data_IF_120785594800
#
_entry.id   IF_120785594800
#
_cell.length_a   1.000
_cell.length_b   1.000
_cell.length_c   1.000
_cell.angle_alpha   90.00
_cell.angle_beta   90.00
_cell.angle_gamma   90.00
#
_symmetry.space_group_name_H-M   'P 1'
#
loop_
_entity.id
_entity.type
_entity.pdbx_description
1 polymer ?
#
# COMPACT_ATOMS: atom_id res chain seq x y z
N UNK A 1 5.78 -41.80 4.87
CA UNK A 1 6.12 -40.82 5.24
C UNK A 1 7.86 -40.77 4.95
N UNK A 2 8.44 -41.59 4.99
CA UNK A 2 9.72 -41.63 4.90
C UNK A 2 9.98 -41.40 3.31
N UNK A 3 9.05 -41.81 2.02
CA UNK A 3 9.23 -41.17 0.28
C UNK A 3 8.66 -39.83 0.14
N UNK A 4 8.04 -39.60 0.89
CA UNK A 4 7.86 -37.58 1.32
C UNK A 4 9.33 -37.03 1.87
N UNK A 5 9.81 -37.18 2.37
CA UNK A 5 10.83 -36.80 3.59
C UNK A 5 12.18 -36.79 2.55
N UNK A 6 12.47 -37.97 1.90
CA UNK A 6 13.64 -38.20 0.68
C UNK A 6 13.36 -36.88 0.01
N UNK A 7 12.57 -36.95 -0.81
CA UNK A 7 12.41 -36.16 -1.98
C UNK A 7 12.26 -34.29 -1.62
N UNK A 8 11.79 -34.38 -0.39
CA UNK A 8 11.86 -32.76 0.32
C UNK A 8 13.27 -32.16 0.72
N UNK A 9 14.06 -32.99 1.43
CA UNK A 9 15.59 -32.62 1.39
C UNK A 9 16.25 -32.74 0.45
N UNK A 10 16.14 -33.64 -1.01
CA UNK A 10 16.85 -33.52 -2.23
C UNK A 10 16.56 -31.86 -3.17
N UNK A 11 15.35 -31.91 -2.99
CA UNK A 11 14.74 -30.54 -3.61
C UNK A 11 15.23 -29.00 -2.88
N UNK A 12 15.70 -29.20 -1.55
CA UNK A 12 16.30 -28.02 -0.41
C UNK A 12 17.88 -27.77 -0.94
N UNK A 13 18.26 -28.79 -0.95
CA UNK A 13 19.84 -28.96 -1.06
C UNK A 13 19.99 -28.66 -2.26
N UNK A 14 19.13 -28.47 -3.22
CA UNK A 14 19.65 -28.31 -5.22
C UNK A 14 19.61 -26.70 -5.28
N UNK A 15 18.31 -26.26 -4.47
CA UNK A 15 17.93 -24.68 -4.56
C UNK A 15 19.13 -24.15 -3.65
N UNK A 16 19.58 -24.53 -2.56
CA UNK A 16 21.01 -24.02 -1.82
C UNK A 16 21.90 -23.91 -2.72
N UNK A 17 22.32 -25.58 -3.03
CA UNK A 17 23.54 -25.25 -4.02
C UNK A 17 23.74 -24.30 -5.15
N UNK A 18 22.35 -24.28 -5.83
CA UNK A 18 21.87 -23.28 -7.02
C UNK A 18 22.60 -21.98 -6.57
N UNK A 19 21.77 -21.43 -5.61
CA UNK A 19 22.09 -20.38 -5.00
C UNK A 19 23.74 -20.04 -4.45
N UNK A 20 24.48 -20.83 -3.96
CA UNK A 20 25.53 -20.82 -3.64
C UNK A 20 26.73 -20.60 -4.92
N UNK A 21 26.44 -21.41 -5.89
CA UNK A 21 27.27 -21.25 -6.67
C UNK A 21 26.74 -19.82 -7.72
N UNK A 22 25.74 -19.23 -7.83
CA UNK A 22 25.93 -18.19 -8.54
C UNK A 22 26.31 -16.93 -7.66
N UNK A 23 26.08 -17.38 -5.97
CA UNK A 23 26.98 -16.45 -5.59
C UNK A 23 28.96 -16.31 -5.95
N UNK A 24 29.20 -17.81 -5.81
CA UNK A 24 30.52 -17.97 -6.16
C UNK A 24 30.73 -17.12 -7.61
N UNK A 25 30.06 -17.45 -8.63
CA UNK A 25 30.27 -16.91 -10.03
C UNK A 25 30.22 -15.34 -10.08
N UNK A 26 29.24 -14.74 -9.21
CA UNK A 26 29.55 -13.28 -8.88
C UNK A 26 30.27 -13.09 -8.38
N UNK A 27 31.51 -13.51 -7.65
CA UNK A 27 32.75 -13.18 -6.48
C UNK A 27 33.89 -12.80 -7.58
N UNK A 28 33.56 -14.04 -7.97
CA UNK A 28 34.62 -14.47 -9.37
C UNK A 28 34.58 -13.70 -10.73
N UNK A 29 33.37 -13.04 -10.67
CA UNK A 29 33.35 -12.33 -12.14
C UNK A 29 32.93 -12.83 -13.48
N UNK A 30 32.50 -13.78 -12.94
CA UNK A 30 32.13 -15.04 -13.88
C UNK A 30 30.35 -14.65 -14.33
N UNK A 31 30.00 -13.45 -15.35
CA UNK A 31 29.06 -12.90 -15.54
C UNK A 31 28.13 -14.14 -16.26
N UNK A 32 28.58 -14.19 -17.02
CA UNK A 32 27.75 -14.97 -18.26
C UNK A 32 27.39 -16.59 -17.30
N UNK A 33 28.47 -16.88 -16.89
CA UNK A 33 27.97 -18.30 -16.27
C UNK A 33 27.06 -18.27 -15.29
N UNK A 34 27.16 -17.13 -14.79
CA UNK A 34 26.46 -16.91 -13.65
C UNK A 34 24.58 -16.85 -14.60
N UNK A 35 24.50 -16.13 -15.38
CA UNK A 35 23.55 -15.94 -16.39
C UNK A 35 22.75 -17.13 -16.59
N UNK A 36 24.04 -18.29 -17.65
CA UNK A 36 23.66 -19.17 -18.40
C UNK A 36 22.94 -20.58 -16.79
N UNK A 37 23.47 -20.47 -15.93
CA UNK A 37 23.09 -21.06 -14.82
C UNK A 37 21.32 -20.55 -14.38
N UNK A 38 21.73 -19.46 -14.13
CA UNK A 38 20.30 -19.05 -12.88
C UNK A 38 19.00 -19.08 -14.15
N UNK A 39 19.35 -18.41 -15.88
CA UNK A 39 18.70 -19.04 -16.51
C UNK A 39 18.01 -20.36 -16.77
N UNK A 40 18.87 -21.39 -16.70
CA UNK A 40 18.72 -23.12 -17.11
C UNK A 40 18.10 -23.02 -15.27
N UNK A 41 18.34 -22.57 -14.32
CA UNK A 41 17.76 -22.88 -13.22
C UNK A 41 16.10 -22.58 -12.76
N UNK A 42 16.03 -21.60 -13.51
CA UNK A 42 15.01 -20.89 -13.28
C UNK A 42 14.26 -20.01 -12.08
N UNK A 43 15.92 -19.42 -11.97
CA UNK A 43 16.04 -18.80 -10.97
C UNK A 43 15.78 -16.80 -11.21
N UNK A 44 14.66 -16.87 -11.48
CA UNK A 44 14.83 -15.25 -12.48
C UNK A 44 14.76 -13.76 -11.97
N UNK A 45 14.34 -14.09 -10.15
CA UNK A 45 14.73 -13.10 -9.50
C UNK A 45 16.30 -12.43 -9.66
N UNK A 46 16.81 -13.69 -9.71
CA UNK A 46 19.01 -13.30 -9.42
C UNK A 46 19.12 -13.06 -10.56
N UNK A 47 18.56 -13.78 -11.80
CA UNK A 47 18.97 -13.41 -13.48
C UNK A 47 18.45 -11.97 -13.30
N UNK A 48 17.43 -11.58 -13.05
CA UNK A 48 17.04 -10.11 -13.37
C UNK A 48 17.73 -9.15 -12.35
N UNK A 49 18.18 -9.47 -11.83
CA UNK A 49 19.15 -8.60 -10.74
C UNK A 49 20.57 -8.84 -10.95
N UNK A 50 20.94 -9.39 -11.80
CA UNK A 50 22.26 -9.46 -12.42
C UNK A 50 22.26 -8.74 -13.74
N UNK A 51 21.09 -8.77 -14.58
CA UNK A 51 21.24 -8.19 -15.87
C UNK A 51 20.92 -6.44 -15.42
N UNK A 52 20.18 -6.38 -13.96
CA UNK A 52 20.03 -4.85 -14.29
C UNK A 52 21.35 -4.36 -13.85
N UNK A 53 21.71 -5.29 -12.93
CA UNK A 53 23.57 -5.14 -12.53
C UNK A 53 24.90 -4.50 -13.80
N UNK A 54 24.53 -5.46 -14.69
CA UNK A 54 25.49 -5.44 -15.85
C UNK A 54 24.83 -4.50 -17.12
N UNK A 55 23.57 -3.47 -16.42
CA UNK A 55 23.13 -2.77 -17.41
C UNK A 55 22.32 -3.35 -19.20
N UNK A 56 21.98 -4.81 -18.55
CA UNK A 56 21.19 -5.08 -19.67
C UNK A 56 19.82 -5.53 -20.11
N UNK A 57 19.25 -3.79 -19.74
CA UNK A 57 17.64 -3.66 -19.05
C UNK A 57 16.87 -4.28 -20.11
N UNK A 58 17.27 -4.22 -21.65
CA UNK A 58 16.39 -5.17 -22.29
C UNK A 58 16.23 -6.69 -22.10
N UNK A 59 17.23 -7.36 -22.19
CA UNK A 59 16.99 -9.05 -21.40
C UNK A 59 16.44 -9.08 -20.22
N UNK A 60 16.64 -7.75 -19.36
CA UNK A 60 15.73 -8.03 -18.14
C UNK A 60 14.56 -7.78 -17.91
N UNK A 61 13.85 -7.10 -18.87
CA UNK A 61 12.94 -6.66 -19.20
C UNK A 61 11.88 -7.78 -19.92
N UNK A 62 12.34 -8.43 -20.84
CA UNK A 62 12.73 -9.98 -21.35
C UNK A 62 11.95 -11.07 -20.25
N UNK A 63 12.99 -11.47 -19.39
CA UNK A 63 12.74 -12.10 -18.34
C UNK A 63 11.51 -11.78 -17.20
N UNK A 64 11.36 -10.21 -17.11
CA UNK A 64 10.49 -10.22 -16.52
C UNK A 64 8.88 -11.03 -16.98
N UNK A 65 8.85 -10.24 -18.57
CA UNK A 65 7.09 -10.96 -19.03
C UNK A 65 7.65 -12.09 -19.02
N UNK A 66 8.32 -13.26 -19.36
CA UNK A 66 7.85 -13.94 -19.62
C UNK A 66 7.85 -14.96 -17.90
N UNK A 67 8.27 -13.88 -16.84
CA UNK A 67 8.18 -14.85 -15.45
C UNK A 67 7.00 -14.03 -15.31
N UNK A 68 6.53 -13.22 -15.75
CA UNK A 68 5.01 -12.53 -15.08
C UNK A 68 3.65 -13.48 -16.07
N UNK A 69 4.09 -13.87 -17.46
CA UNK A 69 3.19 -15.13 -18.03
C UNK A 69 2.84 -15.99 -17.78
N UNK A 70 4.09 -16.61 -16.67
CA UNK A 70 3.61 -18.15 -15.80
C UNK A 70 2.72 -17.63 -14.61
N UNK A 71 3.39 -16.66 -13.82
CA UNK A 71 2.57 -16.41 -12.35
C UNK A 71 3.27 -15.25 -12.26
N UNK A 72 1.84 -14.20 -11.47
CA UNK A 72 1.83 -12.97 -10.80
C UNK A 72 2.91 -13.07 -9.35
N UNK A 73 3.99 -12.09 -9.85
CA UNK A 73 4.99 -11.99 -8.57
C UNK A 73 5.11 -10.59 -8.31
N UNK A 74 4.30 -9.73 -7.12
CA UNK A 74 4.89 -8.55 -6.57
C UNK A 74 6.29 -7.52 -7.07
N UNK A 75 7.29 -9.17 -6.65
CA UNK A 75 8.77 -8.47 -6.61
C UNK A 75 9.13 -8.05 -8.46
N UNK A 76 8.74 -9.16 -9.12
CA UNK A 76 9.03 -9.55 -10.49
C UNK A 76 8.78 -7.73 -11.02
N UNK A 77 7.37 -7.42 -10.47
CA UNK A 77 6.67 -6.39 -11.33
C UNK A 77 7.36 -4.88 -10.84
N UNK A 78 7.80 -4.89 -9.56
CA UNK A 78 8.39 -3.92 -9.30
C UNK A 78 9.69 -3.92 -9.95
N UNK A 79 10.41 -4.92 -10.14
CA UNK A 79 11.86 -4.81 -10.88
C UNK A 79 11.62 -4.27 -12.44
N UNK A 80 10.42 -4.91 -12.93
CA UNK A 80 9.79 -4.27 -14.24
C UNK A 80 9.52 -2.68 -14.78
N UNK A 81 9.07 -2.08 -13.35
CA UNK A 81 8.95 -0.81 -12.87
C UNK A 81 10.31 -0.05 -12.90
N UNK A 82 11.26 -0.57 -12.88
CA UNK A 82 12.50 -0.14 -12.55
C UNK A 82 13.53 0.03 -13.48
N UNK A 83 13.14 -1.08 -14.45
CA UNK A 83 13.75 -1.22 -15.18
C UNK A 83 13.30 -0.43 -17.21
N UNK A 84 11.71 -0.06 -16.68
CA UNK A 84 11.24 0.66 -17.54
C UNK A 84 11.49 1.98 -17.51
N UNK A 85 11.54 2.53 -16.19
CA UNK A 85 11.99 3.66 -15.51
C UNK A 85 13.14 3.85 -16.13
N UNK A 86 14.63 3.09 -16.30
CA UNK A 86 15.69 3.30 -16.47
C UNK A 86 15.94 3.45 -17.65
N UNK A 87 14.92 2.58 -18.54
CA UNK A 87 14.98 2.57 -20.37
C UNK A 87 14.15 3.91 -20.76
N UNK A 88 13.30 4.75 -20.13
CA UNK A 88 12.40 5.73 -20.50
C UNK A 88 11.53 5.37 -21.63
N UNK A 89 11.08 4.00 -20.74
CA UNK A 89 9.38 3.71 -21.60
C UNK A 89 8.68 4.15 -20.96
N UNK A 90 8.48 5.53 -20.73
CA UNK A 90 7.30 6.24 -20.15
C UNK A 90 5.51 5.87 -20.30
N UNK A 91 5.21 5.22 -21.61
CA UNK A 91 4.26 5.06 -21.70
C UNK A 91 3.52 3.09 -21.00
N UNK A 92 4.59 2.17 -21.47
CA UNK A 92 5.03 0.97 -21.11
C UNK A 92 4.68 0.77 -19.18
N UNK A 93 6.04 2.24 -18.70
CA UNK A 93 5.67 2.32 -16.93
C UNK A 93 4.42 2.59 -16.87
N UNK A 94 3.50 3.63 -17.26
CA UNK A 94 2.92 4.11 -16.72
C UNK A 94 0.92 3.24 -16.45
N UNK A 95 0.91 2.49 -18.21
CA UNK A 95 0.41 1.33 -18.18
C UNK A 95 0.55 0.11 -17.07
N UNK A 96 1.73 -0.22 -16.93
CA UNK A 96 1.97 -1.47 -15.85
C UNK A 96 1.72 -1.01 -14.41
N UNK A 97 1.94 0.44 -14.35
CA UNK A 97 1.25 1.25 -12.63
C UNK A 97 0.01 1.06 -12.76
N UNK A 98 -0.96 1.01 -13.68
CA UNK A 98 -2.06 0.95 -13.52
C UNK A 98 -2.67 -0.29 -13.45
N UNK A 99 -2.06 -1.15 -14.19
CA UNK A 99 -2.67 -2.81 -14.16
C UNK A 99 -2.35 -2.84 -12.99
N UNK A 100 -1.08 -2.61 -11.96
CA UNK A 100 -0.93 -3.48 -10.47
C UNK A 100 -1.60 -2.48 -10.00
N UNK A 101 -1.86 -1.47 -9.48
CA UNK A 101 -2.83 -0.68 -9.09
C UNK A 101 -4.51 -1.24 -9.28
N UNK A 102 -5.31 -1.96 -10.50
CA UNK A 102 -6.43 -2.11 -10.28
C UNK A 102 -6.30 -4.02 -9.76
N UNK A 103 -4.87 -4.43 -10.31
CA UNK A 103 -4.80 -5.59 -9.75
C UNK A 103 -4.77 -5.75 -8.12
N UNK A 104 -3.32 -4.90 -7.79
CA UNK A 104 -3.81 -4.81 -6.16
C UNK A 104 -4.33 -4.01 -4.86
N UNK A 105 -4.97 -2.92 -5.53
CA UNK A 105 -5.34 -1.99 -5.43
C UNK A 105 -4.38 -1.69 -3.99
N UNK A 106 -2.96 -1.41 -4.51
CA UNK A 106 -2.16 -1.32 -3.25
C UNK A 106 -1.82 1.07 -3.93
N UNK A 107 -2.12 1.40 -3.12
CA UNK A 107 -1.67 2.98 -3.20
C UNK A 107 -0.81 3.30 -3.49
N UNK A 108 0.59 2.72 -3.11
CA UNK A 108 1.53 3.05 -3.87
C UNK A 108 1.64 3.31 -5.43
N UNK A 109 1.04 2.06 -5.78
CA UNK A 109 1.29 2.46 -7.19
C UNK A 109 0.31 3.74 -8.03
N UNK A 110 -0.89 4.28 -7.39
CA UNK A 110 -1.68 5.44 -7.66
C UNK A 110 -0.85 6.02 -7.53
N UNK A 111 -0.06 6.40 -6.53
CA UNK A 111 0.88 7.41 -6.36
C UNK A 111 2.36 7.88 -7.34
N UNK A 112 2.45 6.73 -7.38
CA UNK A 112 3.65 6.16 -8.57
C UNK A 112 3.13 6.85 -9.94
N UNK A 113 2.16 6.17 -10.11
CA UNK A 113 1.39 6.77 -11.83
C UNK A 113 0.99 8.32 -12.22
N UNK A 114 0.47 9.10 -10.48
CA UNK A 114 0.21 10.41 -10.79
C UNK A 114 1.73 11.20 -10.37
N UNK A 115 2.55 10.44 -10.28
CA UNK A 115 4.58 11.31 -10.49
C UNK A 115 5.04 10.81 -11.56
N UNK A 116 4.33 9.85 -12.43
CA UNK A 116 4.92 9.33 -13.62
C UNK A 116 3.85 10.18 -15.28
N UNK A 117 2.64 10.31 -14.73
CA UNK A 117 1.69 11.27 -15.66
C UNK A 117 1.93 12.89 -15.94
N UNK A 118 1.71 13.23 -16.96
CA UNK A 118 1.33 14.88 -17.16
C UNK A 118 0.05 15.01 -16.33
N UNK A 119 -0.45 16.15 -16.19
CA UNK A 119 -1.27 16.85 -15.64
C UNK A 119 -2.68 16.21 -16.76
N UNK A 120 -2.87 16.26 -18.00
CA UNK A 120 -3.71 15.66 -18.73
C UNK A 120 -3.97 14.16 -18.58
N UNK A 121 -2.45 13.52 -18.71
CA UNK A 121 -2.74 11.83 -18.42
C UNK A 121 -3.67 12.04 -17.19
N UNK A 122 -2.90 12.25 -16.30
CA UNK A 122 -3.54 12.09 -14.72
C UNK A 122 -5.45 12.57 -14.59
N UNK A 123 -5.46 13.31 -15.53
CA UNK A 123 -6.97 13.23 -15.22
C UNK A 123 -7.77 12.08 -16.10
N UNK A 124 -7.37 11.79 -17.11
CA UNK A 124 -8.02 10.63 -17.80
C UNK A 124 -7.49 9.47 -16.47
N UNK A 125 -6.35 9.26 -16.38
CA UNK A 125 -6.34 7.97 -15.50
C UNK A 125 -7.23 7.62 -13.90
N UNK A 126 -7.20 8.96 -13.85
CA UNK A 126 -7.80 9.78 -12.33
C UNK A 126 -9.37 9.10 -12.01
N UNK A 127 -10.26 9.60 -13.67
CA UNK A 127 -11.30 9.21 -13.74
C UNK A 127 -11.63 7.54 -14.22
N UNK A 128 -11.10 6.78 -14.87
CA UNK A 128 -10.79 5.59 -15.03
C UNK A 128 -10.52 4.41 -13.46
N UNK A 129 -9.28 4.90 -12.99
CA UNK A 129 -9.11 4.54 -11.83
C UNK A 129 -10.26 4.26 -10.78
N UNK A 130 -10.91 5.66 -10.44
CA UNK A 130 -12.02 5.91 -9.97
C UNK A 130 -13.32 5.26 -10.11
N UNK A 131 -13.38 4.78 -11.49
CA UNK A 131 -14.36 3.91 -11.86
C UNK A 131 -14.48 2.18 -11.76
N UNK A 132 -12.87 1.80 -11.28
CA UNK A 132 -13.05 0.24 -11.26
C UNK A 132 -12.51 0.33 -9.90
N UNK A 133 -11.87 1.35 -9.54
CA UNK A 133 -11.74 1.63 -7.61
C UNK A 133 -13.32 0.83 -6.89
N UNK A 134 -14.44 1.83 -7.65
CA UNK A 134 -15.86 1.59 -7.24
C UNK A 134 -16.27 0.53 -7.53
N UNK A 135 -16.03 0.05 -8.82
CA UNK A 135 -16.66 -0.92 -9.23
C UNK A 135 -16.32 -2.73 -8.19
N UNK A 136 -15.30 -2.37 -8.09
CA UNK A 136 -14.59 -3.44 -7.00
C UNK A 136 -14.80 -3.16 -5.77
N UNK A 137 -15.42 -2.43 -5.32
CA UNK A 137 -16.05 -1.91 -4.15
C UNK A 137 -14.62 -1.48 -2.99
N UNK A 138 -13.56 -1.35 -3.52
CA UNK A 138 -12.49 -0.83 -2.80
C UNK A 138 -12.71 -0.08 -2.14
N UNK A 139 -13.33 0.56 -1.19
CA UNK A 139 -13.45 1.86 -0.34
C UNK A 139 -12.79 2.73 0.04
N UNK A 140 -11.98 1.88 0.84
CA UNK A 140 -10.43 1.64 1.63
C UNK A 140 -9.52 2.40 0.77
N UNK A 141 -9.51 2.38 -0.21
CA UNK A 141 -8.77 2.69 -1.22
C UNK A 141 -9.03 4.02 -1.87
N UNK A 142 -10.50 3.64 -2.14
CA UNK A 142 -10.92 5.17 -2.67
C UNK A 142 -10.89 6.47 -1.64
N UNK A 143 -11.13 6.34 -0.70
CA UNK A 143 -10.92 7.08 0.48
C UNK A 143 -9.75 8.26 0.52
N UNK A 144 -8.71 7.17 0.51
CA UNK A 144 -7.34 7.51 -0.08
C UNK A 144 -6.92 8.39 -1.05
N UNK A 145 -7.49 7.97 -2.15
CA UNK A 145 -7.64 8.51 -3.49
C UNK A 145 -8.32 9.77 -3.53
N UNK A 146 -9.73 10.01 -2.58
CA UNK A 146 -10.16 11.48 -2.64
C UNK A 146 -9.19 12.22 -1.33
N UNK A 147 -8.80 11.50 -0.39
CA UNK A 147 -7.82 12.34 0.41
C UNK A 147 -6.47 12.95 -0.56
N UNK A 148 -5.79 12.14 -0.85
CA UNK A 148 -4.56 13.00 -2.13
C UNK A 148 -5.23 13.79 -3.13
N UNK A 149 -6.84 13.68 -3.52
CA UNK A 149 -7.10 14.81 -4.44
C UNK A 149 -7.32 16.03 -3.51
N UNK A 150 -6.96 15.88 -2.29
CA UNK A 150 -7.64 17.18 -1.88
C UNK A 150 -9.63 17.08 -1.08
N UNK A 151 -10.18 16.22 -2.20
CA UNK A 151 -11.54 15.86 -1.78
C UNK A 151 -11.98 15.41 -0.71
N UNK A 152 -11.56 16.33 0.55
CA UNK A 152 -11.80 15.46 2.60
C UNK A 152 -13.05 14.72 2.21
N UNK A 153 -14.05 15.64 1.94
CA UNK A 153 -15.42 15.36 1.68
C UNK A 153 -16.30 14.23 1.76
N UNK A 154 -15.59 13.83 0.21
CA UNK A 154 -15.99 12.40 -0.60
C UNK A 154 -14.57 11.21 0.51
N UNK A 155 -13.51 11.91 0.70
CA UNK A 155 -12.58 11.02 1.57
C UNK A 155 -13.09 10.34 2.69
N UNK A 156 -14.06 11.18 3.43
CA UNK A 156 -14.99 10.92 4.60
C UNK A 156 -15.91 9.66 4.22
N UNK A 157 -16.46 10.07 3.31
CA UNK A 157 -17.76 9.36 3.23
C UNK A 157 -17.33 7.68 2.60
N UNK A 158 -15.99 7.50 2.17
CA UNK A 158 -15.78 6.31 1.81
C UNK A 158 -14.69 5.76 2.77
N UNK A 159 -14.59 6.52 3.99
CA UNK A 159 -13.85 6.15 5.11
C UNK A 159 -14.07 5.63 6.27
N UNK A 160 -16.12 5.46 6.22
CA UNK A 160 -16.87 5.46 7.43
C UNK A 160 -16.50 3.86 7.74
N UNK A 161 -16.14 3.17 6.77
CA UNK A 161 -15.81 1.34 7.71
C UNK A 161 -14.88 0.95 8.07
N UNK A 162 -13.28 2.41 7.93
CA UNK A 162 -12.38 2.02 7.88
C UNK A 162 -11.98 1.78 9.38
N UNK A 163 -10.96 0.72 9.43
CA UNK A 163 -10.33 0.14 10.82
C UNK A 163 -8.37 0.89 10.78
N UNK A 164 -8.14 1.85 9.56
CA UNK A 164 -7.50 2.52 10.04
C UNK A 164 -7.33 3.64 10.66
N UNK A 165 -7.13 3.73 11.79
CA UNK A 165 -7.21 4.92 12.63
C UNK A 165 -6.61 5.48 12.71
N UNK A 166 -4.69 5.14 12.43
CA UNK A 166 -4.25 6.77 12.34
C UNK A 166 -4.55 7.27 10.86
N UNK A 167 -5.13 6.88 9.92
CA UNK A 167 -5.67 7.48 8.27
C UNK A 167 -6.72 8.15 8.38
N UNK A 168 -7.64 7.67 9.58
CA UNK A 168 -8.88 8.62 10.12
C UNK A 168 -8.50 10.01 10.68
N UNK A 169 -7.26 9.78 11.74
CA UNK A 169 -6.73 10.72 12.81
C UNK A 169 -6.59 11.92 11.44
N UNK A 170 -5.26 11.49 10.57
CA UNK A 170 -5.03 12.41 9.45
C UNK A 170 -6.25 13.08 8.87
N UNK A 171 -7.17 12.25 8.16
CA UNK A 171 -8.55 12.82 7.57
C UNK A 171 -9.04 13.84 8.43
N UNK A 172 -9.51 13.32 9.85
CA UNK A 172 -10.43 14.23 10.61
C UNK A 172 -9.74 16.00 11.00
N UNK A 173 -8.27 15.85 11.44
CA UNK A 173 -7.06 16.69 11.24
C UNK A 173 -7.55 18.02 10.00
N UNK A 174 -7.39 17.13 8.38
CA UNK A 174 -7.88 17.90 7.63
C UNK A 174 -9.42 18.38 7.06
N UNK A 175 -10.00 17.41 7.82
CA UNK A 175 -11.93 17.55 8.08
C UNK A 175 -11.76 18.89 8.67
N UNK A 176 -10.70 19.41 9.49
CA UNK A 176 -11.24 20.22 11.14
C UNK A 176 -11.03 21.57 10.29
N UNK A 177 -10.45 22.29 9.45
CA UNK A 177 -10.08 23.34 8.51
C UNK A 177 -11.34 23.63 7.34
N UNK A 178 -11.87 22.29 6.97
CA UNK A 178 -12.61 23.04 5.56
C UNK A 178 -14.40 22.16 5.98
N UNK A 179 -14.67 21.53 6.57
CA UNK A 179 -15.34 20.83 6.95
C UNK A 179 -15.75 20.74 8.90
N UNK A 180 -15.81 21.75 9.57
CA UNK A 180 -15.85 21.13 11.46
C UNK A 180 -16.63 20.06 11.45
N UNK A 181 -18.26 20.25 11.35
CA UNK A 181 -19.24 19.23 11.50
C UNK A 181 -18.60 17.97 10.84
N UNK A 182 -18.36 17.68 10.05
CA UNK A 182 -17.28 16.41 9.43
C UNK A 182 -16.81 15.60 10.50
N UNK A 183 -15.41 17.24 10.91
CA UNK A 183 -14.66 16.73 11.47
C UNK A 183 -14.79 16.02 13.21
N UNK A 184 -15.86 16.83 13.70
CA UNK A 184 -16.43 16.37 14.68
C UNK A 184 -16.88 15.22 14.67
N UNK A 185 -17.87 14.52 14.02
CA UNK A 185 -17.90 13.19 13.71
C UNK A 185 -16.96 12.21 13.63
N UNK A 186 -15.77 12.37 12.79
CA UNK A 186 -14.69 11.70 12.54
C UNK A 186 -14.36 11.24 14.06
N UNK A 187 -13.79 12.69 14.89
CA UNK A 187 -13.06 12.31 15.85
C UNK A 187 -14.14 11.71 17.28
N UNK A 188 -15.59 12.02 16.88
CA UNK A 188 -16.26 11.03 18.31
C UNK A 188 -16.05 9.70 17.60
N UNK A 189 -15.93 9.33 16.25
CA UNK A 189 -15.43 7.92 16.17
C UNK A 189 -14.42 7.57 16.66
N UNK A 190 -13.10 7.89 16.43
CA UNK A 190 -11.89 7.87 16.51
C UNK A 190 -12.07 7.84 18.31
N UNK A 191 -12.76 8.35 19.06
CA UNK A 191 -12.99 8.39 20.71
C UNK A 191 -13.25 7.37 20.56
N UNK A 192 -14.54 6.74 20.44
CA UNK A 192 -14.83 5.35 20.65
C UNK A 192 -13.98 3.75 20.06
N UNK A 193 -13.34 4.43 18.62
CA UNK A 193 -12.33 3.13 18.65
C UNK A 193 -11.45 3.23 19.23
N UNK A 194 -10.49 4.46 20.25
CA UNK A 194 -9.37 3.95 20.86
C UNK A 194 -10.06 3.47 22.39
N UNK A 195 -11.54 4.06 23.09
CA UNK A 195 -11.92 3.37 24.21
C UNK A 195 -11.86 2.24 23.97
N UNK A 196 -12.58 1.50 23.04
CA UNK A 196 -12.70 0.09 22.74
C UNK A 196 -11.27 -1.01 22.70
N UNK A 197 -10.42 0.08 22.07
CA UNK A 197 -8.43 -0.73 22.24
C UNK A 197 -8.50 -0.79 23.53
N UNK A 198 -8.98 -0.68 24.71
CA UNK A 198 -8.43 -0.72 26.07
C UNK A 198 -8.17 0.68 26.85
N UNK A 199 -7.58 0.22 27.52
CA UNK A 199 -6.69 1.15 28.91
C UNK A 199 -5.21 1.77 29.12
N UNK A 200 -5.29 2.77 29.55
CA UNK A 200 -3.90 3.42 29.42
C UNK A 200 -3.56 4.49 27.86
N UNK A 201 -2.81 3.84 27.14
CA UNK A 201 -2.62 4.89 26.15
C UNK A 201 -3.24 5.17 24.85
N UNK A 202 -4.54 4.18 24.82
CA UNK A 202 -5.99 4.26 23.82
C UNK A 202 -6.80 5.34 24.70
N UNK A 203 -7.05 5.39 25.45
CA UNK A 203 -7.81 5.97 26.55
C UNK A 203 -7.06 7.65 26.78
N UNK A 204 -6.15 7.77 26.58
CA UNK A 204 -5.28 9.22 26.62
C UNK A 204 -5.73 9.78 25.17
N UNK A 205 -5.42 8.76 23.92
CA UNK A 205 -5.63 9.45 22.56
C UNK A 205 -7.21 9.29 23.10
N UNK A 206 -8.23 8.67 22.88
CA UNK A 206 -9.22 9.32 22.90
C UNK A 206 -9.97 11.05 23.69
N UNK A 207 -9.09 10.71 24.70
CA UNK A 207 -9.26 12.47 25.49
C UNK A 207 -8.48 13.16 24.46
N UNK A 208 -7.68 12.83 23.77
CA UNK A 208 -7.09 13.82 23.06
C UNK A 208 -7.98 13.98 21.60
N UNK A 209 -8.71 13.43 21.16
CA UNK A 209 -9.59 13.53 20.12
C UNK A 209 -10.95 14.36 20.71
N UNK A 210 -10.97 14.38 21.99
CA UNK A 210 -12.35 14.85 22.51
C UNK A 210 -12.31 16.54 22.42
N UNK A 211 -10.58 16.67 23.39
CA UNK A 211 -10.12 17.74 23.47
C UNK A 211 -10.01 18.62 21.78
N UNK A 212 -9.91 17.40 20.72
CA UNK A 212 -9.93 18.16 19.37
C UNK A 212 -11.23 18.88 19.23
N UNK A 213 -12.37 17.56 19.42
CA UNK A 213 -13.47 17.88 19.12
C UNK A 213 -13.95 19.70 19.93
N UNK A 214 -13.78 19.58 21.35
CA UNK A 214 -13.76 21.24 22.11
C UNK A 214 -13.37 22.10 21.35
N UNK A 215 -12.15 22.11 20.88
CA UNK A 215 -11.38 22.99 19.98
C UNK A 215 -12.58 23.54 18.68
N UNK A 216 -12.68 22.53 18.16
CA UNK A 216 -14.07 23.06 16.37
C UNK A 216 -15.19 22.91 16.82
N UNK A 217 -15.92 22.48 17.93
CA UNK A 217 -17.10 22.80 18.02
C UNK A 217 -17.07 23.93 19.23
N UNK A 218 -17.38 25.37 18.57
CA UNK A 218 -17.29 26.45 19.32
C UNK A 218 -18.44 26.53 20.17
N UNK A 219 -19.51 26.25 20.00
CA UNK A 219 -20.43 26.35 20.38
C UNK A 219 -20.97 24.83 22.36
N UNK A 220 -19.85 23.79 22.47
CA UNK A 220 -19.77 23.11 22.97
C UNK A 220 -20.89 21.91 23.25
N UNK A 221 -21.91 22.14 22.02
CA UNK A 221 -23.00 21.01 21.91
C UNK A 221 -22.67 20.00 21.96
N UNK A 222 -22.00 19.53 20.57
CA UNK A 222 -21.29 18.55 20.22
C UNK A 222 -20.27 17.79 21.10
N UNK A 223 -19.56 18.79 21.29
CA UNK A 223 -18.47 18.17 22.96
C UNK A 223 -19.30 17.73 24.10
N UNK A 224 -19.79 18.40 24.74
CA UNK A 224 -20.70 17.93 26.36
C UNK A 224 -21.72 17.24 25.88
N UNK A 225 -22.51 16.79 24.17
CA UNK A 225 -23.46 15.51 24.30
C UNK A 225 -22.79 14.14 24.23
N UNK A 226 -21.25 14.60 23.25
CA UNK A 226 -20.21 13.02 23.54
C UNK A 226 -19.91 12.85 24.26
N UNK A 227 -18.81 13.95 25.36
CA UNK A 227 -18.51 13.32 26.69
C UNK A 227 -19.43 12.90 27.28
N UNK A 228 -20.69 13.36 27.59
CA UNK A 228 -22.10 12.40 28.36
C UNK A 228 -22.32 11.15 27.56
N UNK A 229 -22.44 10.85 26.29
CA UNK A 229 -22.48 9.15 26.08
C UNK A 229 -21.04 8.62 26.60
N UNK A 230 -20.32 9.15 26.07
CA UNK A 230 -18.78 8.46 26.03
C UNK A 230 -19.16 7.58 28.22
N UNK A 231 -19.26 8.95 28.92
CA UNK A 231 -19.16 8.62 30.50
C UNK A 231 -20.38 7.17 30.52
N UNK A 232 -21.72 7.50 29.63
CA UNK A 232 -22.80 6.57 30.07
C UNK A 232 -22.54 5.09 30.09
N UNK A 233 -21.47 4.89 28.21
CA UNK A 233 -21.17 3.92 28.37
C UNK A 233 -20.33 2.89 29.05
N UNK A 234 -19.61 3.95 29.53
CA UNK A 234 -17.96 3.02 29.93
C UNK A 234 -17.83 3.52 31.40
N UNK A 235 -19.03 4.16 32.58
CA UNK A 235 -19.02 4.29 33.94
C UNK A 235 -17.98 5.19 33.54
N UNK A 236 -17.88 5.97 35.49
CA UNK A 236 -16.96 6.50 35.91
C UNK A 236 -15.44 6.91 35.94
N UNK A 237 -15.56 5.03 35.56
CA UNK A 237 -14.05 4.33 35.98
C UNK A 237 -12.74 5.35 34.15
N UNK A 238 -13.92 5.72 33.64
CA UNK A 238 -13.28 6.21 32.33
C UNK A 238 -14.13 7.47 31.96
N UNK A 239 -14.11 8.87 32.77
CA UNK A 239 -14.28 9.61 32.59
C UNK A 239 -13.03 10.66 32.32
N UNK A 240 -12.84 11.08 30.90
CA UNK A 240 -12.24 11.47 30.12
C UNK A 240 -12.37 12.60 30.28
#
# INVERSE_FOLDING_TARGET
IEKYTQSLEDEYYDDYYKKFLLRLYDKIGMNDKYIEVARKSGLSIELIDKLISLDRLSEALEVCEQSTQKYFSKTIENKKIQILKKLGRKNELQKNLLHLLEKTGDFNYFIKLKQESSEDEWKNYLKHIISDVKNKKRYALLSRIYYDEHDYKKAYEYAQNMTDLNYLELLAKKLSIQHPDLACNAFKKLCYEWIHAGSGWPYKKAGRMLEAIKRIDKKETFFKTTKGEIIREHKKKYSL
#
